data_IF_628535988332
#
_entry.id   IF_628535988332
#
_cell.length_a   1.000
_cell.length_b   1.000
_cell.length_c   1.000
_cell.angle_alpha   90.00
_cell.angle_beta   90.00
_cell.angle_gamma   90.00
#
_symmetry.space_group_name_H-M   'P 1'
#
loop_
_entity.id
_entity.type
_entity.pdbx_description
1 polymer ?
#
# COMPACT_ATOMS: atom_id res chain seq x y z
N UNK A 1 -12.95 13.34 -47.82
CA UNK A 1 -13.39 12.37 -47.04
C UNK A 1 -12.42 11.98 -45.65
N UNK A 2 -10.81 11.16 -46.63
CA UNK A 2 -9.53 10.59 -45.78
C UNK A 2 -9.10 11.94 -45.14
N UNK A 3 -8.89 12.65 -45.62
CA UNK A 3 -8.12 14.09 -44.98
C UNK A 3 -8.65 14.49 -43.41
N UNK A 4 -9.85 14.42 -43.13
CA UNK A 4 -10.82 14.79 -42.44
C UNK A 4 -11.31 13.98 -41.57
N UNK A 5 -11.35 12.66 -41.90
CA UNK A 5 -10.93 11.15 -40.71
C UNK A 5 -9.76 11.48 -40.56
N UNK A 6 -8.81 11.88 -40.56
CA UNK A 6 -7.03 11.75 -40.57
C UNK A 6 -6.93 13.07 -39.17
N UNK A 7 -8.02 13.78 -39.08
CA UNK A 7 -7.75 15.19 -38.35
C UNK A 7 -8.61 14.52 -37.15
N UNK A 8 -9.65 14.08 -37.59
CA UNK A 8 -10.50 13.68 -36.61
C UNK A 8 -9.80 12.68 -35.77
N UNK A 9 -9.16 11.79 -36.23
CA UNK A 9 -8.13 10.75 -35.09
C UNK A 9 -7.52 11.37 -34.24
N UNK A 10 -6.70 12.23 -35.07
CA UNK A 10 -5.57 13.35 -34.43
C UNK A 10 -5.94 14.11 -32.77
N UNK A 11 -7.70 14.45 -33.52
CA UNK A 11 -8.15 15.30 -32.03
C UNK A 11 -8.68 14.26 -31.24
N UNK A 12 -8.95 13.26 -31.43
CA UNK A 12 -9.01 12.16 -30.17
C UNK A 12 -8.20 11.68 -29.86
N UNK A 13 -7.32 11.49 -30.41
CA UNK A 13 -5.50 10.80 -29.76
C UNK A 13 -5.31 12.40 -28.89
N UNK A 14 -5.52 13.04 -28.33
CA UNK A 14 -5.06 14.59 -27.87
C UNK A 14 -5.74 14.46 -27.02
N UNK A 15 -7.12 14.02 -26.90
CA UNK A 15 -8.11 14.09 -26.04
C UNK A 15 -8.32 12.64 -24.45
N UNK A 16 -7.67 11.60 -25.80
CA UNK A 16 -7.22 10.16 -24.78
C UNK A 16 -5.32 10.59 -24.47
N UNK A 17 -4.91 11.90 -24.07
CA UNK A 17 -3.82 11.62 -23.81
C UNK A 17 -4.21 11.49 -22.17
N UNK A 18 -4.07 10.83 -21.51
CA UNK A 18 -3.60 11.00 -20.11
C UNK A 18 -2.80 11.85 -19.71
N UNK A 19 -3.27 13.29 -20.07
CA UNK A 19 -2.12 14.31 -19.14
C UNK A 19 -2.88 13.56 -17.77
N UNK A 20 -1.93 12.97 -16.97
CA UNK A 20 -2.35 12.43 -15.38
C UNK A 20 -2.48 13.89 -14.83
N UNK A 21 -3.92 13.76 -14.82
CA UNK A 21 -4.96 14.06 -13.76
C UNK A 21 -3.78 14.82 -12.60
N UNK A 22 -3.60 16.19 -12.23
CA UNK A 22 -2.53 16.83 -11.79
C UNK A 22 -3.10 16.05 -10.17
N UNK A 23 -2.01 14.97 -9.73
CA UNK A 23 -2.33 14.58 -8.78
C UNK A 23 -3.11 15.65 -7.65
N UNK A 24 -4.01 15.37 -7.43
CA UNK A 24 -4.61 16.49 -6.17
C UNK A 24 -4.03 15.97 -5.05
N UNK A 25 -2.65 16.83 -4.79
CA UNK A 25 -1.52 16.42 -3.50
C UNK A 25 -1.99 16.49 -2.25
N UNK A 26 -3.10 16.03 -2.39
CA UNK A 26 -3.79 15.24 -0.73
C UNK A 26 -2.08 15.58 0.12
N UNK A 27 -2.46 16.57 0.76
CA UNK A 27 -1.16 17.00 1.46
C UNK A 27 -0.95 15.70 2.19
N UNK A 28 0.21 15.07 1.83
CA UNK A 28 0.16 13.44 3.43
C UNK A 28 0.29 13.97 4.62
N UNK A 29 -0.06 13.57 5.61
CA UNK A 29 -0.30 13.96 7.01
C UNK A 29 1.47 13.95 7.40
N UNK A 30 1.14 14.73 8.62
CA UNK A 30 2.81 14.39 8.99
C UNK A 30 2.87 13.55 9.95
N UNK A 31 4.51 12.75 9.13
CA UNK A 31 4.81 11.64 9.37
C UNK A 31 4.55 10.62 10.85
N UNK A 32 5.66 12.20 11.26
CA UNK A 32 5.47 12.01 12.74
C UNK A 32 4.14 11.65 13.88
N UNK A 33 3.26 12.65 13.66
CA UNK A 33 1.71 12.75 14.20
C UNK A 33 1.27 11.27 13.43
N UNK A 34 1.38 11.04 12.31
CA UNK A 34 0.81 9.38 11.89
C UNK A 34 1.33 8.15 12.55
N UNK A 35 2.76 8.49 13.03
CA UNK A 35 3.55 7.41 13.85
C UNK A 35 3.00 7.12 15.07
N UNK A 36 2.67 8.33 15.72
CA UNK A 36 2.40 8.45 17.16
C UNK A 36 0.90 8.10 17.20
N UNK A 37 -0.04 7.87 16.30
CA UNK A 37 -1.54 7.84 16.54
C UNK A 37 -1.68 6.16 16.41
N UNK A 38 -0.52 5.74 14.92
CA UNK A 38 -0.79 4.54 15.08
C UNK A 38 0.15 3.65 16.07
N UNK A 39 1.35 4.12 16.25
CA UNK A 39 1.53 3.15 18.05
C UNK A 39 0.48 3.82 19.39
N UNK A 40 0.08 4.43 19.67
CA UNK A 40 -1.21 4.44 20.43
C UNK A 40 -2.22 3.51 20.03
N UNK A 41 -2.81 3.52 18.66
CA UNK A 41 -3.89 2.32 18.59
C UNK A 41 -3.39 1.45 18.46
N UNK A 42 -2.24 0.96 18.32
CA UNK A 42 -1.44 -0.63 18.21
C UNK A 42 -1.31 -1.14 19.82
N UNK A 43 -1.46 -0.06 20.88
CA UNK A 43 -1.13 -0.36 21.81
C UNK A 43 -2.55 -0.94 22.50
N UNK A 44 -3.76 -0.43 21.76
CA UNK A 44 -4.91 -0.82 22.40
C UNK A 44 -5.29 -2.73 21.89
N UNK A 45 -4.34 -2.40 20.77
CA UNK A 45 -4.77 -4.19 20.06
C UNK A 45 -4.95 -5.41 21.01
N UNK A 46 -6.32 -5.88 21.50
CA UNK A 46 -5.73 -7.11 21.82
C UNK A 46 -5.91 -8.53 21.11
N UNK A 47 -6.51 -8.65 19.78
CA UNK A 47 -6.20 -9.41 18.76
C UNK A 47 -6.03 -9.23 17.44
N UNK A 48 -4.37 -9.59 17.02
CA UNK A 48 -4.41 -9.72 15.51
C UNK A 48 -3.64 -10.88 14.77
N UNK A 49 -4.33 -10.75 13.66
CA UNK A 49 -3.80 -11.62 12.18
C UNK A 49 -2.62 -10.64 12.30
N UNK A 50 -1.58 -11.69 11.94
CA UNK A 50 -0.13 -11.07 11.54
C UNK A 50 0.20 -12.65 10.52
N UNK A 51 1.01 -11.46 9.44
CA UNK A 51 2.00 -12.33 8.29
C UNK A 51 3.03 -11.81 8.57
N UNK A 52 4.24 -12.61 8.58
CA UNK A 52 5.52 -12.76 8.57
C UNK A 52 6.07 -12.87 6.94
N UNK A 53 6.64 -12.27 6.34
CA UNK A 53 7.73 -12.87 5.35
C UNK A 53 8.81 -11.99 5.16
N UNK A 54 9.71 -12.90 5.35
CA UNK A 54 11.80 -12.61 5.25
C UNK A 54 11.93 -12.23 3.58
N UNK A 55 12.15 -11.56 2.94
CA UNK A 55 12.58 -11.33 1.69
C UNK A 55 14.32 -11.02 1.69
N UNK A 56 15.00 -11.70 0.78
CA UNK A 56 16.53 -11.89 0.88
C UNK A 56 17.16 -12.49 1.85
N UNK A 57 18.50 -12.25 2.02
CA UNK A 57 19.49 -12.99 2.79
C UNK A 57 19.64 -12.28 3.77
N UNK A 58 18.31 -12.81 5.04
CA UNK A 58 18.74 -12.74 6.36
C UNK A 58 19.10 -14.01 7.13
N UNK A 59 21.02 -14.11 7.43
CA UNK A 59 21.62 -15.18 7.81
C UNK A 59 21.54 -15.54 9.30
N UNK A 60 20.77 -14.28 10.39
CA UNK A 60 20.58 -14.35 11.21
C UNK A 60 19.57 -14.38 11.82
N UNK A 61 18.44 -14.51 10.69
CA UNK A 61 17.01 -14.98 11.11
C UNK A 61 16.32 -16.13 10.21
N UNK A 62 15.50 -17.20 11.27
CA UNK A 62 16.04 -18.50 10.51
C UNK A 62 14.58 -18.75 10.23
N UNK A 63 13.69 -17.92 11.04
CA UNK A 63 12.18 -17.83 10.10
C UNK A 63 12.42 -17.26 8.58
N UNK A 64 11.37 -18.11 7.90
CA UNK A 64 10.98 -17.32 6.80
C UNK A 64 9.76 -16.49 6.01
N UNK A 65 8.84 -17.25 6.69
CA UNK A 65 7.36 -16.48 6.66
C UNK A 65 6.40 -17.29 8.09
N UNK A 66 5.60 -16.27 8.15
CA UNK A 66 4.87 -17.06 9.36
C UNK A 66 3.44 -16.39 9.10
N UNK A 67 2.24 -17.28 9.28
CA UNK A 67 0.84 -16.67 8.81
C UNK A 67 -0.01 -16.86 10.41
N UNK A 68 -0.41 -15.90 11.42
CA UNK A 68 -1.19 -16.83 12.47
C UNK A 68 -2.15 -15.43 13.42
N UNK A 69 -2.45 -16.11 14.22
CA UNK A 69 -3.52 -15.12 14.80
C UNK A 69 -2.55 -14.72 16.03
N UNK A 70 -2.51 -13.97 17.08
CA UNK A 70 -1.71 -13.31 18.24
C UNK A 70 -2.95 -12.86 19.15
N UNK A 71 -3.04 -13.33 20.29
CA UNK A 71 -3.67 -12.36 21.75
C UNK A 71 -2.70 -11.87 22.54
N UNK A 72 -3.02 -10.52 23.14
CA UNK A 72 -2.43 -9.71 23.94
C UNK A 72 -2.07 -10.93 25.41
N UNK A 73 -3.06 -12.09 25.61
CA UNK A 73 -2.62 -13.07 27.02
C UNK A 73 -1.61 -13.87 26.39
N UNK A 74 -1.01 -13.89 25.24
CA UNK A 74 0.05 -14.46 25.03
C UNK A 74 -0.31 -15.87 23.84
N UNK A 75 -1.50 -15.91 23.89
CA UNK A 75 -2.22 -17.08 22.75
C UNK A 75 -1.50 -16.70 20.93
N UNK A 76 -0.61 -17.79 20.45
CA UNK A 76 -0.62 -17.85 19.36
C UNK A 76 -1.06 -18.75 18.64
N UNK A 77 -1.44 -18.40 17.20
CA UNK A 77 -1.84 -20.21 16.32
C UNK A 77 -1.76 -19.77 14.82
N UNK A 78 -1.16 -20.45 14.30
CA UNK A 78 -0.48 -20.40 13.07
C UNK A 78 0.14 -21.53 12.69
N UNK A 79 0.54 -21.17 10.93
CA UNK A 79 1.56 -22.05 9.91
C UNK A 79 2.96 -21.08 10.02
#
# INVERSE_FOLDING_TARGET
MRLVALFAVLIIALVTSCTTTQEQKTTLPQGTALLADSAKAMRAVTTTHFAVNIQGNAPTVQLRSADGRLTREGSAQGT
#
